data_IF_503525782496
#
_entry.id   IF_503525782496
#
_cell.length_a   1.000
_cell.length_b   1.000
_cell.length_c   1.000
_cell.angle_alpha   90.00
_cell.angle_beta   90.00
_cell.angle_gamma   90.00
#
_symmetry.space_group_name_H-M   'P 1'
#
loop_
_entity.id
_entity.type
_entity.pdbx_description
1 polymer ?
#
# COMPACT_ATOMS: atom_id res chain seq x y z
N UNK A 1 -20.50 49.85 -9.27
CA UNK A 1 -21.68 50.43 -10.18
C UNK A 1 -21.14 50.51 -11.40
N UNK A 2 -22.13 49.53 -12.37
CA UNK A 2 -22.28 49.86 -13.82
C UNK A 2 -21.18 48.76 -14.83
N UNK A 3 -21.56 47.57 -15.19
CA UNK A 3 -21.63 46.68 -16.49
C UNK A 3 -21.71 47.30 -17.26
N UNK A 4 -21.00 46.84 -18.41
CA UNK A 4 -21.38 46.59 -19.86
C UNK A 4 -20.36 46.01 -20.97
N UNK A 5 -20.27 45.24 -21.49
CA UNK A 5 -20.79 44.61 -22.75
C UNK A 5 -20.44 45.37 -24.45
N UNK A 6 -19.44 44.49 -24.58
CA UNK A 6 -20.01 43.81 -26.36
C UNK A 6 -19.83 44.98 -27.42
N UNK A 7 -19.04 45.05 -28.57
CA UNK A 7 -19.95 45.49 -29.76
C UNK A 7 -18.58 44.62 -30.74
N UNK A 8 -19.07 43.33 -31.52
CA UNK A 8 -18.44 43.24 -33.15
C UNK A 8 -18.34 44.12 -33.67
N UNK A 9 -17.59 43.98 -34.67
CA UNK A 9 -17.95 44.70 -36.30
C UNK A 9 -16.99 44.17 -37.03
N UNK A 10 -17.40 43.18 -38.37
CA UNK A 10 -16.74 42.98 -39.28
C UNK A 10 -15.88 43.94 -40.20
N UNK A 11 -15.11 43.27 -40.92
CA UNK A 11 -14.99 43.68 -42.80
C UNK A 11 -14.37 42.68 -43.31
N UNK A 12 -14.76 42.71 -44.33
CA UNK A 12 -14.78 41.79 -45.87
C UNK A 12 -13.58 41.91 -46.65
N UNK A 13 -13.25 41.02 -46.97
CA UNK A 13 -12.27 41.30 -48.43
C UNK A 13 -12.53 40.18 -49.92
N UNK A 14 -13.43 40.52 -50.38
CA UNK A 14 -13.22 40.60 -52.32
C UNK A 14 -12.90 38.98 -52.61
N UNK A 15 -14.54 39.10 -53.35
CA UNK A 15 -14.70 39.03 -55.08
C UNK A 15 -12.83 38.17 -55.84
N UNK A 16 -13.73 36.94 -56.75
CA UNK A 16 -13.80 36.93 -58.27
C UNK A 16 -14.64 36.07 -58.65
N UNK A 17 -15.32 36.10 -59.98
CA UNK A 17 -16.23 35.86 -60.58
C UNK A 17 -15.44 34.87 -61.51
N UNK A 18 -16.22 33.74 -61.81
CA UNK A 18 -16.15 32.95 -63.20
C UNK A 18 -17.70 32.46 -63.39
N UNK A 19 -18.27 32.24 -64.37
CA UNK A 19 -19.68 32.20 -64.69
C UNK A 19 -19.65 30.97 -65.98
N UNK A 20 -20.32 29.90 -65.21
CA UNK A 20 -20.03 29.00 -66.84
C UNK A 20 -20.77 27.17 -66.69
N UNK A 21 -22.07 27.00 -66.88
CA UNK A 21 -23.16 26.53 -67.48
C UNK A 21 -23.42 25.00 -66.50
N UNK A 22 -24.42 25.54 -66.24
CA UNK A 22 -25.78 24.01 -65.97
C UNK A 22 -25.28 22.57 -65.88
N UNK A 23 -25.28 22.17 -64.70
CA UNK A 23 -25.18 20.87 -64.48
C UNK A 23 -25.95 20.55 -63.39
N UNK A 24 -27.04 20.43 -63.11
CA UNK A 24 -28.18 20.19 -61.63
C UNK A 24 -27.54 18.81 -61.59
N UNK A 25 -26.84 18.01 -60.79
CA UNK A 25 -26.62 16.87 -60.24
C UNK A 25 -27.32 17.48 -58.69
N UNK A 26 -28.01 17.05 -58.45
CA UNK A 26 -29.01 17.12 -57.02
C UNK A 26 -27.96 16.46 -56.06
N UNK A 27 -26.77 16.70 -55.67
CA UNK A 27 -25.97 16.16 -55.25
C UNK A 27 -26.70 16.90 -53.49
N UNK A 28 -27.38 16.09 -53.09
CA UNK A 28 -27.47 16.36 -51.61
C UNK A 28 -26.33 15.55 -51.27
N UNK A 29 -25.17 15.88 -51.00
CA UNK A 29 -24.54 15.66 -49.87
C UNK A 29 -25.55 14.69 -48.46
N UNK A 30 -25.62 13.33 -48.31
CA UNK A 30 -26.41 12.35 -47.37
C UNK A 30 -25.19 12.63 -46.47
N UNK A 31 -25.11 13.49 -45.50
CA UNK A 31 -24.04 13.38 -44.69
C UNK A 31 -24.61 12.70 -43.62
N UNK A 32 -24.67 11.31 -43.68
CA UNK A 32 -24.95 10.51 -42.50
C UNK A 32 -24.00 10.54 -41.64
N UNK A 33 -24.25 11.01 -40.23
CA UNK A 33 -23.17 10.90 -39.08
C UNK A 33 -22.67 9.79 -39.01
N UNK A 34 -21.34 10.08 -39.04
CA UNK A 34 -20.36 8.79 -38.98
C UNK A 34 -20.84 8.42 -37.26
N UNK A 35 -21.73 7.60 -37.65
CA UNK A 35 -21.75 6.28 -36.74
C UNK A 35 -20.54 5.75 -36.40
N UNK A 36 -19.43 6.61 -35.50
CA UNK A 36 -18.63 5.88 -34.71
C UNK A 36 -19.05 4.89 -34.40
N UNK A 37 -19.13 3.27 -35.14
CA UNK A 37 -18.93 2.00 -34.42
C UNK A 37 -18.48 2.00 -33.19
N UNK A 38 -18.52 2.65 -32.24
CA UNK A 38 -18.37 2.03 -31.24
C UNK A 38 -18.28 0.86 -29.99
N UNK A 39 -17.51 0.31 -31.20
CA UNK A 39 -17.47 -1.37 -30.63
C UNK A 39 -17.19 -1.58 -29.26
N UNK A 40 -17.57 -2.28 -28.23
CA UNK A 40 -17.80 -2.44 -27.11
C UNK A 40 -15.91 -2.68 -26.64
N UNK A 41 -15.30 -1.01 -26.23
CA UNK A 41 -14.17 -0.99 -26.14
C UNK A 41 -13.94 -0.78 -24.47
N UNK A 42 -14.68 -1.87 -24.06
CA UNK A 42 -14.96 -2.09 -22.45
C UNK A 42 -13.43 -2.95 -22.12
N UNK A 43 -12.51 -3.80 -22.86
CA UNK A 43 -11.67 -4.43 -22.23
C UNK A 43 -10.20 -3.19 -22.74
N UNK A 44 -10.58 -2.68 -23.27
CA UNK A 44 -9.46 -1.53 -23.54
C UNK A 44 -9.90 -0.12 -22.66
N UNK A 45 -10.66 0.03 -22.72
CA UNK A 45 -10.99 0.86 -21.07
C UNK A 45 -10.51 0.10 -19.79
N UNK A 46 -11.02 -0.96 -19.41
CA UNK A 46 -10.28 -1.61 -18.01
C UNK A 46 -9.07 -1.74 -18.37
N UNK A 47 -8.22 -1.85 -19.41
CA UNK A 47 -6.46 -1.88 -19.69
C UNK A 47 -5.85 -0.37 -19.04
N UNK A 48 -6.45 0.30 -19.76
CA UNK A 48 -6.39 1.83 -19.35
C UNK A 48 -6.43 2.23 -18.15
N UNK A 49 -7.55 1.93 -17.31
CA UNK A 49 -8.35 2.08 -16.15
C UNK A 49 -6.99 1.35 -15.21
N UNK A 50 -6.77 0.20 -15.12
CA UNK A 50 -5.70 -0.87 -15.09
C UNK A 50 -4.33 0.04 -14.55
N UNK A 51 -3.98 0.58 -15.89
CA UNK A 51 -2.56 1.28 -15.82
C UNK A 51 -3.20 2.65 -15.30
N UNK A 52 -4.17 3.17 -15.29
CA UNK A 52 -4.36 4.81 -14.74
C UNK A 52 -4.12 4.38 -12.73
N UNK A 53 -5.05 3.41 -12.44
CA UNK A 53 -5.11 2.94 -11.23
C UNK A 53 -3.38 3.19 -10.53
N UNK A 54 -2.60 1.95 -11.76
CA UNK A 54 -1.34 1.48 -10.81
C UNK A 54 -0.43 2.86 -10.76
N UNK A 55 -0.61 4.01 -11.93
CA UNK A 55 0.19 5.06 -11.84
C UNK A 55 -0.72 6.30 -10.77
N UNK A 56 -1.68 5.84 -10.04
CA UNK A 56 -2.56 6.78 -8.80
C UNK A 56 -2.56 7.91 -9.82
N UNK A 57 -3.74 7.64 -10.35
CA UNK A 57 -4.49 8.68 -11.58
C UNK A 57 -5.72 7.93 -11.72
N UNK A 58 -6.33 8.07 -10.12
CA UNK A 58 -7.40 7.43 -9.60
C UNK A 58 -9.03 8.39 -10.48
N UNK A 59 -8.54 9.80 -10.68
CA UNK A 59 -9.50 10.58 -11.83
C UNK A 59 -10.27 9.81 -13.26
N UNK A 60 -8.85 9.37 -13.81
CA UNK A 60 -8.63 8.78 -15.22
C UNK A 60 -9.52 7.56 -15.12
N UNK A 61 -9.03 6.33 -14.02
CA UNK A 61 -8.99 4.94 -13.82
C UNK A 61 -10.31 5.03 -13.14
N UNK A 62 -10.67 5.84 -12.39
CA UNK A 62 -12.42 6.33 -12.47
C UNK A 62 -13.50 6.17 -13.26
N UNK A 63 -13.25 7.09 -14.16
CA UNK A 63 -13.66 7.58 -15.28
C UNK A 63 -13.85 6.33 -16.44
N UNK A 64 -12.85 5.63 -16.23
CA UNK A 64 -13.13 4.50 -17.38
C UNK A 64 -13.69 3.22 -16.88
N UNK A 65 -13.25 3.47 -15.45
CA UNK A 65 -14.29 1.88 -14.44
C UNK A 65 -15.84 2.35 -15.19
N UNK A 66 -16.11 3.53 -14.38
CA UNK A 66 -17.87 4.20 -14.39
C UNK A 66 -17.89 4.01 -16.24
N UNK A 67 -17.42 4.11 -17.14
CA UNK A 67 -17.98 4.26 -18.59
C UNK A 67 -18.12 2.51 -18.74
N UNK A 68 -17.22 1.65 -18.30
CA UNK A 68 -17.35 0.15 -18.49
C UNK A 68 -18.69 -0.10 -17.68
N UNK A 69 -18.65 -0.15 -16.52
CA UNK A 69 -19.55 -0.36 -15.75
C UNK A 69 -21.23 0.49 -16.11
N UNK A 70 -21.43 1.45 -17.41
CA UNK A 70 -22.39 1.81 -18.07
C UNK A 70 -22.81 1.32 -18.54
N UNK A 71 -21.90 0.51 -20.02
CA UNK A 71 -21.96 -0.05 -21.06
C UNK A 71 -22.21 -1.79 -20.27
N UNK A 72 -21.60 -2.45 -19.16
CA UNK A 72 -21.97 -3.76 -18.74
C UNK A 72 -21.63 -3.75 -17.26
N UNK A 73 -23.01 -3.20 -16.82
CA UNK A 73 -23.60 -3.69 -15.53
C UNK A 73 -22.92 -4.81 -14.71
N UNK A 74 -22.58 -5.67 -14.83
CA UNK A 74 -22.35 -7.21 -14.05
C UNK A 74 -21.06 -7.06 -14.54
N UNK A 75 -19.90 -6.41 -14.72
CA UNK A 75 -18.73 -6.15 -15.21
C UNK A 75 -17.84 -6.19 -13.29
N UNK A 76 -17.22 -7.29 -13.08
CA UNK A 76 -17.12 -7.49 -11.78
C UNK A 76 -15.71 -6.64 -11.46
N UNK A 77 -14.91 -6.47 -12.50
CA UNK A 77 -13.46 -6.17 -13.07
C UNK A 77 -13.89 -4.47 -12.82
N UNK A 78 -14.80 -3.93 -13.11
CA UNK A 78 -14.63 -2.92 -13.62
C UNK A 78 -15.07 -2.45 -12.37
N UNK A 79 -16.03 -3.25 -11.27
CA UNK A 79 -16.53 -2.99 -9.99
C UNK A 79 -15.78 -3.14 -8.72
N UNK A 80 -14.43 -3.71 -8.83
CA UNK A 80 -13.26 -4.12 -8.16
C UNK A 80 -12.56 -2.82 -8.76
N UNK A 81 -12.10 -2.59 -9.30
CA UNK A 81 -11.28 -1.46 -10.02
C UNK A 81 -11.82 0.00 -9.18
N UNK A 82 -13.46 -0.01 -9.66
CA UNK A 82 -13.82 1.43 -9.10
C UNK A 82 -13.82 1.25 -7.18
N UNK A 83 -14.04 -0.07 -6.53
CA UNK A 83 -13.71 -0.44 -5.35
C UNK A 83 -12.15 0.47 -5.23
N UNK A 84 -11.33 0.06 -5.96
CA UNK A 84 -9.88 0.35 -5.96
C UNK A 84 -9.61 1.81 -5.92
N UNK A 85 -10.29 2.32 -6.62
CA UNK A 85 -10.17 3.96 -6.72
C UNK A 85 -10.50 4.69 -5.60
N UNK A 86 -11.91 4.26 -5.38
CA UNK A 86 -12.44 4.71 -3.68
C UNK A 86 -11.57 4.94 -2.85
N UNK A 87 -11.13 3.19 -2.92
CA UNK A 87 -10.02 3.14 -1.39
C UNK A 87 -8.82 3.80 -1.62
N UNK A 88 -7.82 4.12 -2.75
CA UNK A 88 -7.11 4.93 -2.76
C UNK A 88 -7.22 6.15 -2.69
N UNK A 89 -8.46 7.00 -3.22
CA UNK A 89 -8.99 8.11 -2.61
C UNK A 89 -9.48 8.29 -1.52
N UNK A 90 -9.19 7.57 -0.75
CA UNK A 90 -9.60 7.60 0.95
C UNK A 90 -11.96 7.56 1.22
N UNK A 91 -12.23 7.16 0.29
CA UNK A 91 -13.68 7.33 -0.13
C UNK A 91 -13.87 6.13 0.77
N UNK A 92 -13.34 5.36 1.96
CA UNK A 92 -13.56 4.01 2.80
C UNK A 92 -15.17 3.67 2.37
N UNK A 93 -16.04 4.47 2.67
CA UNK A 93 -17.54 4.12 2.67
C UNK A 93 -17.71 3.65 1.34
N UNK A 94 -17.37 4.06 0.24
CA UNK A 94 -17.70 4.27 -1.05
C UNK A 94 -17.31 2.88 -1.42
N UNK A 95 -15.93 2.44 -1.22
CA UNK A 95 -14.84 1.57 -1.53
C UNK A 95 -15.97 -0.06 -0.94
N UNK A 96 -15.88 0.81 -0.03
CA UNK A 96 -16.81 -0.88 1.08
C UNK A 96 -18.06 -0.94 0.63
N UNK A 97 -18.85 -0.28 0.27
CA UNK A 97 -20.25 -0.77 -1.15
C UNK A 97 -19.68 -1.34 -2.38
N UNK A 98 -18.43 -0.75 -2.78
CA UNK A 98 -18.40 -1.75 -4.10
C UNK A 98 -17.68 -2.72 -4.14
N UNK A 99 -16.50 -3.03 -3.28
CA UNK A 99 -16.28 -4.16 -2.82
C UNK A 99 -17.38 -5.37 -2.13
N UNK A 100 -18.38 -4.98 -0.94
CA UNK A 100 -19.65 -6.15 -1.21
C UNK A 100 -20.44 -6.40 -1.76
N UNK A 101 -20.33 -5.40 -3.21
CA UNK A 101 -21.26 -5.86 -4.01
C UNK A 101 -20.42 -6.68 -5.02
N UNK A 102 -19.10 -6.35 -4.89
CA UNK A 102 -18.54 -7.12 -5.88
C UNK A 102 -18.12 -8.73 -4.98
N UNK A 103 -18.34 -8.81 -4.06
CA UNK A 103 -18.12 -10.08 -3.09
C UNK A 103 -19.96 -10.72 -3.30
N UNK A 104 -20.61 -10.14 -3.23
CA UNK A 104 -22.25 -10.44 -3.48
C UNK A 104 -22.11 -11.38 -5.01
N UNK A 105 -21.99 -11.03 -5.97
CA UNK A 105 -21.75 -11.41 -7.39
C UNK A 105 -20.75 -12.76 -7.58
N UNK A 106 -19.30 -12.51 -7.02
CA UNK A 106 -18.28 -13.33 -6.85
C UNK A 106 -18.08 -13.85 -5.68
N UNK A 107 -18.49 -14.31 -4.93
CA UNK A 107 -18.39 -14.96 -3.67
C UNK A 107 -16.78 -15.66 -3.23
N UNK A 108 -16.76 -16.13 -4.60
CA UNK A 108 -15.63 -16.87 -4.58
C UNK A 108 -14.01 -16.26 -4.90
N UNK A 109 -14.08 -15.03 -5.48
CA UNK A 109 -13.50 -14.49 -5.93
C UNK A 109 -12.52 -13.33 -5.15
N UNK A 110 -11.02 -13.56 -4.95
CA UNK A 110 -10.63 -13.32 -3.48
C UNK A 110 -10.47 -11.34 -3.21
N UNK A 111 -10.51 -11.15 -5.12
CA UNK A 111 -10.63 -9.25 -4.94
C UNK A 111 -10.99 -8.97 -3.90
N UNK A 112 -12.39 -8.93 -4.10
CA UNK A 112 -13.48 -8.44 -3.13
C UNK A 112 -13.44 -8.31 -1.74
N UNK A 113 -13.00 -9.57 -1.21
CA UNK A 113 -12.83 -9.72 -0.25
C UNK A 113 -11.41 -8.98 0.74
N UNK A 114 -11.04 -9.30 -0.01
CA UNK A 114 -9.16 -9.04 0.21
C UNK A 114 -9.26 -7.20 0.09
N UNK A 115 -10.50 -6.25 -0.68
CA UNK A 115 -10.80 -5.20 -0.55
C UNK A 115 -11.43 -4.57 0.54
N UNK A 116 -12.59 -5.75 1.19
CA UNK A 116 -13.10 -5.47 2.26
C UNK A 116 -12.18 -5.37 3.50
N UNK A 117 -11.40 -6.58 3.65
CA UNK A 117 -10.51 -6.73 4.61
C UNK A 117 -9.16 -5.54 4.66
N UNK A 118 -8.87 -4.62 3.35
CA UNK A 118 -8.06 -3.54 3.52
C UNK A 118 -9.03 -2.44 3.91
N UNK A 119 -10.37 -1.56 3.22
CA UNK A 119 -11.37 -1.26 3.98
C UNK A 119 -11.38 -1.31 5.78
N UNK A 120 -11.80 -2.58 5.95
CA UNK A 120 -11.53 -2.69 7.86
C UNK A 120 -10.20 -1.79 8.27
N UNK A 121 -9.28 -2.48 7.71
CA UNK A 121 -7.58 -2.04 8.35
C UNK A 121 -7.94 -0.41 8.08
N UNK A 122 -7.88 0.09 7.39
CA UNK A 122 -7.76 1.59 7.21
C UNK A 122 -8.78 1.94 7.90
N UNK A 123 -10.00 1.45 8.37
CA UNK A 123 -11.07 2.34 9.04
C UNK A 123 -11.01 1.62 10.78
N UNK A 124 -9.64 0.99 11.28
CA UNK A 124 -9.30 0.59 12.33
C UNK A 124 -10.00 -0.12 13.08
N UNK A 125 -11.00 -0.85 12.24
CA UNK A 125 -11.88 -2.05 12.56
C UNK A 125 -10.84 -3.31 12.29
N UNK A 126 -9.90 -3.56 13.41
CA UNK A 126 -8.79 -3.84 13.17
C UNK A 126 -9.11 -5.80 13.70
N UNK A 127 -10.39 -5.97 14.45
CA UNK A 127 -10.74 -7.48 14.37
C UNK A 127 -11.66 -7.33 13.39
N UNK A 128 -12.51 -7.05 12.65
CA UNK A 128 -13.13 -7.03 11.68
C UNK A 128 -12.18 -7.85 10.77
N UNK A 129 -10.70 -6.98 10.07
CA UNK A 129 -9.64 -6.78 9.19
C UNK A 129 -9.26 -8.50 9.36
N UNK A 130 -8.85 -8.51 10.63
CA UNK A 130 -8.03 -10.06 10.95
C UNK A 130 -9.32 -11.13 10.76
N UNK A 131 -10.47 -10.93 11.03
CA UNK A 131 -11.54 -12.21 10.60
C UNK A 131 -11.61 -12.41 8.82
N UNK A 132 -11.32 -11.20 8.11
CA UNK A 132 -11.44 -11.54 6.66
C UNK A 132 -9.97 -11.98 6.17
N UNK A 133 -9.08 -11.41 6.75
CA UNK A 133 -7.69 -11.95 6.11
C UNK A 133 -7.71 -13.29 6.56
N UNK A 134 -8.34 -13.45 8.28
CA UNK A 134 -7.86 -14.88 7.94
C UNK A 134 -8.74 -15.56 7.27
N UNK A 135 -9.62 -15.70 6.94
CA UNK A 135 -11.13 -16.70 6.19
C UNK A 135 -10.44 -16.45 4.35
N UNK A 136 -10.02 -15.62 4.00
CA UNK A 136 -8.59 -15.69 2.84
C UNK A 136 -7.76 -16.26 2.82
N UNK A 137 -7.22 -16.59 4.14
CA UNK A 137 -5.82 -17.34 4.00
C UNK A 137 -6.37 -18.83 4.61
N UNK A 138 -7.57 -19.12 5.09
CA UNK A 138 -8.13 -20.26 5.22
C UNK A 138 -8.16 -21.04 3.74
N UNK A 139 -8.91 -20.15 2.55
CA UNK A 139 -9.48 -20.15 1.53
C UNK A 139 -7.67 -20.78 0.28
N UNK A 140 -6.98 -19.68 0.65
CA UNK A 140 -5.94 -19.27 0.05
C UNK A 140 -4.83 -19.10 1.07
N UNK A 141 -4.13 -20.08 1.15
CA UNK A 141 -3.13 -20.07 2.51
C UNK A 141 -1.82 -19.61 1.79
N UNK A 142 -1.49 -19.67 0.74
CA UNK A 142 -0.32 -19.00 0.13
C UNK A 142 -0.25 -17.55 -0.45
N UNK A 143 -1.86 -17.17 -0.27
CA UNK A 143 -1.94 -15.32 -0.52
C UNK A 143 -0.72 -14.71 0.22
N UNK A 144 0.01 -14.32 -0.36
CA UNK A 144 0.87 -13.04 0.53
C UNK A 144 -0.08 -11.86 0.92
N UNK A 145 -0.63 -11.29 0.15
CA UNK A 145 -1.52 -10.26 0.11
C UNK A 145 -2.46 -10.09 1.41
N UNK A 146 -3.08 -10.99 1.91
CA UNK A 146 -3.84 -11.85 3.10
C UNK A 146 -2.39 -11.98 3.91
N UNK A 147 -1.99 -12.65 3.92
CA UNK A 147 -0.72 -12.93 5.14
C UNK A 147 -0.01 -10.88 5.37
N UNK A 148 -0.12 -10.51 4.36
CA UNK A 148 0.80 -9.14 5.07
C UNK A 148 -0.08 -8.19 5.80
N UNK A 149 -1.25 -8.64 5.15
CA UNK A 149 -2.46 -7.46 5.80
C UNK A 149 -3.01 -8.11 7.04
N UNK A 150 -2.81 -10.04 7.60
CA UNK A 150 -3.23 -10.76 8.47
C UNK A 150 -1.82 -9.73 9.70
N UNK A 151 -0.55 -10.34 9.30
CA UNK A 151 0.39 -10.00 10.17
C UNK A 151 0.57 -8.11 10.84
N UNK A 152 -0.06 -7.31 9.68
CA UNK A 152 -0.73 -5.86 9.91
C UNK A 152 -1.05 -5.75 11.42
N UNK A 153 -2.55 -6.19 10.86
CA UNK A 153 -3.52 -6.20 11.43
C UNK A 153 -2.92 -6.53 12.97
N UNK A 154 -2.35 -7.74 13.18
CA UNK A 154 -1.66 -8.51 14.63
C UNK A 154 -0.88 -7.36 14.67
N UNK A 155 0.06 -7.18 14.35
CA UNK A 155 0.96 -5.90 14.86
C UNK A 155 0.53 -4.67 15.49
N UNK A 156 -0.53 -4.31 14.69
CA UNK A 156 -1.62 -3.21 15.71
C UNK A 156 -2.25 -3.34 16.73
N UNK A 157 -2.53 -4.82 16.84
CA UNK A 157 -2.76 -5.25 18.00
C UNK A 157 -1.87 -5.83 18.84
N UNK A 158 -0.17 -5.54 18.96
CA UNK A 158 0.07 -5.57 19.93
C UNK A 158 0.56 -7.22 19.97
N UNK A 159 -0.06 -7.65 19.00
CA UNK A 159 0.30 -9.51 18.92
C UNK A 159 1.52 -9.82 18.11
N UNK A 160 2.92 -9.20 18.35
CA UNK A 160 3.69 -9.26 17.58
C UNK A 160 4.25 -10.78 17.38
N UNK A 161 4.11 -11.79 17.91
CA UNK A 161 4.66 -13.10 17.98
C UNK A 161 3.72 -13.84 16.91
N UNK A 162 2.78 -13.63 16.96
CA UNK A 162 1.11 -14.41 15.86
C UNK A 162 1.50 -13.45 14.76
N UNK A 163 2.35 -12.36 14.42
CA UNK A 163 2.05 -11.23 13.44
C UNK A 163 2.88 -11.94 12.83
N UNK A 164 4.92 -12.27 13.42
CA UNK A 164 6.22 -12.51 12.63
C UNK A 164 5.59 -14.10 12.60
N UNK A 165 4.70 -15.25 13.04
CA UNK A 165 4.48 -16.23 12.51
C UNK A 165 3.45 -16.46 11.56
N UNK A 166 2.68 -15.31 10.83
CA UNK A 166 2.22 -15.08 10.13
C UNK A 166 3.45 -14.95 8.71
N UNK A 167 4.09 -13.51 9.16
CA UNK A 167 5.32 -13.33 7.73
C UNK A 167 6.31 -14.62 7.46
N UNK A 168 6.68 -15.19 8.67
CA UNK A 168 7.54 -16.22 8.54
C UNK A 168 7.13 -17.21 7.34
N UNK A 169 5.67 -17.93 8.03
CA UNK A 169 4.97 -18.79 7.14
C UNK A 169 5.18 -18.44 5.47
N UNK A 170 4.47 -17.18 5.50
CA UNK A 170 4.43 -16.73 3.99
C UNK A 170 5.72 -16.21 3.77
N UNK A 171 6.69 -16.13 4.11
CA UNK A 171 8.46 -16.31 3.57
C UNK A 171 8.75 -17.67 3.25
N UNK A 172 8.19 -18.70 4.20
CA UNK A 172 8.40 -19.75 3.74
C UNK A 172 8.30 -20.18 2.33
N UNK A 173 6.91 -19.80 1.35
CA UNK A 173 6.37 -20.03 0.16
C UNK A 173 6.69 -18.97 -0.67
N UNK A 174 7.15 -17.51 0.00
CA UNK A 174 7.60 -16.67 -0.93
C UNK A 174 8.73 -15.55 -0.56
N UNK A 175 9.94 -16.54 -0.79
CA UNK A 175 10.79 -16.19 -0.08
C UNK A 175 11.77 -15.23 -0.82
N UNK A 176 10.88 -14.04 -1.94
CA UNK A 176 11.28 -13.20 -2.25
C UNK A 176 11.01 -12.20 -2.41
N UNK A 177 9.24 -12.19 -1.26
CA UNK A 177 8.34 -11.00 -0.92
C UNK A 177 8.87 -10.17 0.50
N UNK A 178 9.52 -9.24 -0.50
CA UNK A 178 10.40 -7.95 0.35
C UNK A 178 9.01 -7.57 1.07
N UNK A 179 8.46 -7.19 0.69
CA UNK A 179 6.78 -6.06 2.23
C UNK A 179 6.87 -7.08 3.35
N UNK A 180 6.85 -8.38 2.62
CA UNK A 180 6.86 -8.88 3.95
C UNK A 180 7.68 -8.71 5.16
N UNK A 181 9.63 -9.15 4.18
CA UNK A 181 10.69 -9.09 5.06
C UNK A 181 10.67 -7.91 5.73
N UNK A 182 10.43 -6.65 4.87
CA UNK A 182 10.26 -5.45 5.66
C UNK A 182 9.54 -5.37 7.18
N UNK A 183 7.72 -5.69 6.93
CA UNK A 183 7.21 -5.92 8.05
C UNK A 183 7.65 -6.55 9.23
N UNK A 184 8.19 -7.59 8.87
CA UNK A 184 8.27 -8.98 9.79
C UNK A 184 9.52 -8.25 10.19
N UNK A 185 10.55 -7.56 9.81
CA UNK A 185 11.83 -6.90 10.21
C UNK A 185 11.44 -5.66 11.09
N UNK A 186 10.50 -4.79 10.71
CA UNK A 186 9.88 -4.08 11.88
C UNK A 186 8.80 -4.85 13.28
N UNK A 187 8.56 -5.76 12.72
CA UNK A 187 7.78 -6.64 14.20
C UNK A 187 8.89 -6.43 15.61
N UNK A 188 9.91 -7.51 14.64
CA UNK A 188 11.19 -7.45 15.54
C UNK A 188 11.06 -6.42 16.36
N UNK A 189 11.50 -5.43 15.63
CA UNK A 189 12.21 -4.73 15.90
C UNK A 189 11.30 -3.52 17.41
N UNK A 190 10.10 -3.59 17.52
CA UNK A 190 8.92 -3.29 18.05
C UNK A 190 8.80 -4.18 19.23
N UNK A 191 9.06 -5.77 18.73
CA UNK A 191 8.70 -6.71 20.18
C UNK A 191 10.44 -6.94 20.93
N UNK A 192 11.06 -5.71 20.82
CA UNK A 192 12.48 -5.82 21.45
C UNK A 192 13.44 -7.21 21.26
N UNK A 193 13.40 -7.28 19.83
CA UNK A 193 14.19 -8.01 19.22
C UNK A 193 14.38 -7.77 18.16
N UNK A 194 15.41 -6.40 18.50
CA UNK A 194 15.72 -5.30 17.57
C UNK A 194 17.02 -5.69 16.78
N UNK A 195 17.74 -6.93 17.17
CA UNK A 195 19.20 -7.29 16.72
C UNK A 195 18.39 -7.91 15.31
N UNK A 196 17.69 -8.72 15.79
CA UNK A 196 17.16 -10.05 14.28
C UNK A 196 16.02 -8.92 13.48
N UNK A 197 15.50 -7.86 14.42
CA UNK A 197 15.08 -6.89 13.16
C UNK A 197 15.63 -6.42 12.01
N UNK A 198 17.34 -6.04 12.66
CA UNK A 198 17.84 -5.43 11.60
C UNK A 198 18.72 -6.38 10.80
N UNK A 199 18.96 -7.57 11.38
CA UNK A 199 19.29 -8.09 10.58
C UNK A 199 18.43 -8.68 9.02
N UNK A 200 17.21 -8.91 9.75
CA UNK A 200 16.55 -9.24 8.61
C UNK A 200 16.01 -7.85 7.35
N UNK A 201 16.11 -6.71 8.26
CA UNK A 201 16.42 -5.70 7.00
C UNK A 201 17.71 -5.22 6.19
N UNK A 202 18.42 -5.53 6.43
CA UNK A 202 19.72 -5.72 6.19
C UNK A 202 19.50 -6.11 4.71
N UNK A 203 19.48 -7.71 4.97
CA UNK A 203 18.77 -8.38 3.41
C UNK A 203 17.98 -7.78 2.16
N UNK A 204 17.19 -6.41 2.71
CA UNK A 204 16.14 -5.80 1.66
C UNK A 204 17.13 -4.38 1.54
N UNK A 205 17.53 -3.34 2.78
CA UNK A 205 18.02 -1.82 2.58
C UNK A 205 19.44 -2.08 1.90
N UNK A 206 19.61 -3.14 1.24
CA UNK A 206 20.96 -3.35 0.74
C UNK A 206 21.36 -3.61 -0.52
N UNK A 207 20.15 -3.51 -1.01
CA UNK A 207 19.66 -3.63 -2.91
C UNK A 207 20.02 -2.26 -3.38
N UNK A 208 20.60 -2.42 -4.73
CA UNK A 208 20.49 -0.99 -5.26
C UNK A 208 19.39 -0.28 -5.55
N UNK A 209 17.83 -0.73 -5.28
CA UNK A 209 16.81 -0.34 -5.72
C UNK A 209 15.38 -0.54 -4.47
N UNK A 210 16.14 -0.80 -3.29
CA UNK A 210 16.06 -1.02 -1.75
C UNK A 210 14.40 -0.28 -1.69
N UNK A 211 13.45 -0.12 -1.44
CA UNK A 211 12.38 0.81 -1.09
C UNK A 211 12.84 1.03 -0.18
N UNK A 212 12.27 3.05 0.02
CA UNK A 212 12.89 3.68 1.19
C UNK A 212 12.24 3.00 2.43
N UNK A 213 11.00 2.36 2.76
CA UNK A 213 10.45 1.81 3.45
C UNK A 213 11.36 0.94 4.27
N UNK A 214 12.34 0.34 3.58
CA UNK A 214 13.48 -0.40 4.10
C UNK A 214 14.19 -0.09 4.75
N UNK A 215 14.86 0.69 3.86
CA UNK A 215 15.80 1.84 5.02
C UNK A 215 15.50 2.95 6.02
N UNK A 216 14.16 3.09 5.84
CA UNK A 216 13.46 3.99 7.52
C UNK A 216 13.37 2.93 8.41
N UNK A 217 12.89 1.45 8.21
CA UNK A 217 12.70 0.81 9.33
C UNK A 217 13.81 0.46 9.76
N UNK A 218 15.25 0.20 9.25
CA UNK A 218 16.79 -0.32 9.35
C UNK A 218 17.33 0.95 10.43
N UNK A 219 16.78 1.85 10.07
CA UNK A 219 17.53 2.97 10.39
C UNK A 219 16.69 3.44 11.75
N UNK A 220 15.57 2.98 12.27
CA UNK A 220 14.72 3.40 13.42
C UNK A 220 15.12 1.85 13.94
N UNK A 221 15.44 0.61 13.53
CA UNK A 221 16.24 -0.47 14.44
C UNK A 221 17.31 0.14 14.87
N UNK A 222 18.69 0.13 14.09
CA UNK A 222 19.65 1.26 14.45
C UNK A 222 19.50 1.93 15.37
N UNK A 223 18.75 2.76 15.52
CA UNK A 223 17.95 4.06 16.44
C UNK A 223 17.53 3.14 17.88
N UNK A 224 17.11 2.41 17.55
CA UNK A 224 16.49 1.15 18.54
C UNK A 224 17.49 0.77 19.36
N UNK A 225 18.68 0.13 18.99
CA UNK A 225 19.64 -0.49 19.25
C UNK A 225 20.81 0.55 20.11
N UNK A 226 20.78 1.76 19.73
CA UNK A 226 21.51 2.97 20.03
C UNK A 226 22.33 2.92 19.43
N UNK A 227 22.67 2.45 18.22
CA UNK A 227 23.36 3.09 17.02
C UNK A 227 22.85 4.42 16.03
N UNK A 228 23.29 5.60 16.58
CA UNK A 228 22.83 6.30 15.65
C UNK A 228 23.20 6.83 14.76
N UNK A 229 24.81 6.71 14.66
CA UNK A 229 25.92 7.02 13.43
C UNK A 229 25.26 5.94 12.31
N UNK A 230 25.12 4.27 12.77
CA UNK A 230 24.55 3.43 11.77
C UNK A 230 23.22 4.19 11.05
N UNK A 231 22.01 4.40 11.61
CA UNK A 231 20.67 4.79 11.73
C UNK A 231 21.17 6.68 10.84
N UNK A 232 22.18 7.39 10.78
CA UNK A 232 22.15 8.17 10.37
C UNK A 232 23.02 8.19 8.81
N UNK A 233 23.56 6.84 8.90
CA UNK A 233 24.20 6.87 7.52
C UNK A 233 23.29 6.07 6.49
N UNK A 234 22.48 5.24 7.25
CA UNK A 234 20.59 4.84 6.27
C UNK A 234 20.03 5.81 5.78
N UNK A 235 19.92 6.82 6.54
CA UNK A 235 18.53 7.87 6.38
C UNK A 235 19.33 8.97 5.76
N UNK A 236 20.53 9.28 5.58
CA UNK A 236 20.88 9.64 4.50
C UNK A 236 21.03 9.95 3.26
N UNK A 237 20.68 8.54 3.06
CA UNK A 237 20.51 8.15 1.94
C UNK A 237 18.92 8.65 1.09
N UNK A 238 18.18 8.83 1.71
CA UNK A 238 16.81 9.39 1.27
C UNK A 238 16.61 10.84 1.97
N UNK A 239 17.20 11.55 2.70
CA UNK A 239 16.64 12.47 3.74
C UNK A 239 17.38 13.87 3.28
N UNK A 240 17.08 14.41 3.70
CA UNK A 240 18.42 15.65 3.91
C UNK A 240 18.86 16.20 5.51
N UNK A 241 19.83 16.37 6.05
CA UNK A 241 20.29 16.21 7.13
C UNK A 241 19.68 16.58 8.05
N UNK A 242 18.98 17.88 8.29
CA UNK A 242 17.93 18.42 9.07
C UNK A 242 16.73 17.39 9.98
N UNK A 243 16.15 16.65 8.35
CA UNK A 243 15.18 15.53 8.57
C UNK A 243 15.78 13.97 9.28
N UNK A 244 17.01 13.87 9.29
CA UNK A 244 18.18 13.06 10.12
C UNK A 244 17.95 13.32 11.21
N UNK A 245 18.72 14.18 11.65
CA UNK A 245 18.71 14.53 13.16
C UNK A 245 17.58 14.88 13.84
N UNK A 246 16.23 14.97 13.16
CA UNK A 246 14.66 15.16 13.74
C UNK A 246 14.22 13.48 13.70
N UNK A 247 14.97 12.38 13.04
CA UNK A 247 14.33 11.24 13.40
C UNK A 247 15.51 11.10 14.30
N UNK A 248 16.39 11.18 14.41
CA UNK A 248 17.96 10.29 15.48
C UNK A 248 16.75 10.88 16.75
N UNK A 249 16.25 12.39 17.28
CA UNK A 249 15.80 12.76 18.53
C UNK A 249 14.82 11.66 18.44
N UNK A 250 13.74 11.23 17.52
CA UNK A 250 12.77 10.54 17.82
C UNK A 250 13.01 8.49 17.97
N UNK A 251 13.84 8.48 17.39
CA UNK A 251 14.75 7.21 17.86
C UNK A 251 15.00 7.37 19.67
N UNK A 252 16.01 7.94 19.54
CA UNK A 252 16.36 8.10 20.99
C UNK A 252 15.10 8.36 21.90
N UNK A 253 13.98 8.73 22.12
CA UNK A 253 12.86 8.98 22.66
C UNK A 253 12.36 7.34 22.90
N UNK A 254 12.35 7.01 21.80
CA UNK A 254 11.40 5.52 21.44
C UNK A 254 12.54 4.29 22.40
N UNK A 255 13.68 4.37 22.00
CA UNK A 255 14.57 3.60 22.92
C UNK A 255 14.35 3.79 24.09
N UNK A 256 14.35 5.10 24.66
CA UNK A 256 14.31 5.13 25.98
C UNK A 256 12.84 4.48 26.36
N UNK A 257 12.26 4.92 25.31
CA UNK A 257 10.20 3.81 26.13
C UNK A 257 10.56 2.97 26.12
N UNK A 258 10.99 2.10 25.62
CA UNK A 258 10.93 0.56 25.19
C UNK A 258 11.79 0.19 26.32
N UNK A 259 13.20 0.09 26.88
CA UNK A 259 14.23 0.30 27.87
C UNK A 259 13.39 0.06 29.11
N UNK A 260 12.34 1.26 29.34
CA UNK A 260 11.39 1.08 30.77
C UNK A 260 10.24 -0.13 30.65
N UNK A 261 9.94 -0.87 29.72
CA UNK A 261 9.23 -1.56 29.83
C UNK A 261 9.57 -2.85 29.55
N UNK A 262 10.93 -2.94 29.73
CA UNK A 262 11.46 -4.14 29.92
C UNK A 262 11.84 -4.58 31.32
N UNK A 263 10.89 -5.88 31.98
CA UNK A 263 11.44 -6.22 33.44
C UNK A 263 12.75 -6.36 33.57
N UNK A 264 13.28 -5.57 34.92
CA UNK A 264 14.78 -5.92 35.10
C UNK A 264 15.28 -7.35 35.53
N UNK A 265 16.24 -7.53 34.48
CA UNK A 265 16.49 -9.13 34.43
C UNK A 265 16.61 -8.91 36.01
N UNK A 266 16.11 -10.23 36.65
CA UNK A 266 16.45 -10.54 37.99
C UNK A 266 17.98 -11.09 37.85
N UNK A 267 19.05 -10.70 38.59
CA UNK A 267 20.53 -11.05 38.45
C UNK A 267 20.28 -12.65 38.97
N UNK A 268 21.48 -13.29 38.57
CA UNK A 268 21.35 -14.92 38.75
C UNK A 268 21.67 -14.48 39.78
N UNK A 269 21.28 -15.71 41.07
CA UNK A 269 21.64 -15.83 42.48
C UNK A 269 23.56 -15.75 42.52
N UNK A 270 24.33 -14.75 43.17
CA UNK A 270 25.19 -14.46 43.94
C UNK A 270 25.28 -16.26 43.44
N UNK A 271 26.56 -16.96 43.32
CA UNK A 271 26.87 -18.32 44.07
C UNK A 271 27.47 -17.79 45.00
N UNK A 272 27.48 -19.01 46.18
CA UNK A 272 27.99 -18.81 47.86
C UNK A 272 29.35 -19.61 47.38
N UNK A 273 30.16 -18.68 47.70
CA UNK A 273 31.33 -19.05 48.21
C UNK A 273 31.77 -20.65 48.83
N UNK A 274 32.17 -21.37 48.33
CA UNK A 274 32.64 -22.44 48.76
C UNK A 274 33.93 -22.35 49.17
N UNK A 275 33.61 -21.68 50.61
CA UNK A 275 35.09 -22.10 52.05
C UNK A 275 34.66 -23.34 52.38
N UNK A 276 35.74 -24.38 51.66
CA UNK A 276 36.04 -25.68 52.09
C UNK A 276 36.65 -25.97 53.16
N UNK A 277 36.23 -26.91 54.19
CA UNK A 277 36.61 -27.09 55.51
C UNK A 277 38.58 -27.92 55.19
N UNK A 278 38.88 -27.09 56.04
CA UNK A 278 40.62 -27.61 56.40
C UNK A 278 40.71 -28.27 56.95
N UNK A 279 41.17 -29.80 56.26
CA UNK A 279 41.78 -30.68 57.16
C UNK A 279 42.89 -31.08 57.75
N UNK A 280 42.71 -30.84 59.05
CA UNK A 280 44.03 -30.92 59.85
C UNK A 280 45.06 -32.04 59.88
N UNK A 281 46.02 -31.98 59.36
CA UNK A 281 47.03 -33.00 59.50
C UNK A 281 46.96 -33.79 61.02
N UNK A 282 47.07 -34.65 61.40
CA UNK A 282 48.04 -35.24 63.00
C UNK A 282 47.94 -36.75 62.34
N UNK A 283 49.58 -37.07 63.57
CA UNK A 283 50.51 -37.70 63.60
C UNK A 283 49.59 -39.47 63.80
#
# INVERSE_FOLDING_TARGET
MKTARAKTIALAGVLSILVGSSGCADGRLDVRPVQTSHGDNSESDLKIADSALSGENTDLAGTLYERVLTAHPDSIRARLGLADVAYQSGDLNRAQVLYSQAASQAPNQPGAQLGLARVALRQRRLDDAAMLYRALLAAQPDNVLAAEGLGTVLDLQQHHEQAQAVYRRALQAHPDAQGIRIDLGLSLVLSNRAREGVNTLLDVAGLSDAPWQARQNLAFGYGVLGKPDSARKVLQFDLPPSAVDDNLRVYQTVRAKLAVRTPSAVPPPRAANEEGPTSTRKQ
#
